data_IF_825429904538
#
_entry.id   IF_825429904538
#
_cell.length_a   1.000
_cell.length_b   1.000
_cell.length_c   1.000
_cell.angle_alpha   90.00
_cell.angle_beta   90.00
_cell.angle_gamma   90.00
#
_symmetry.space_group_name_H-M   'P 1'
#
loop_
_entity.id
_entity.type
_entity.pdbx_description
1 polymer ?
#
# COMPACT_ATOMS: atom_id res chain seq x y z
N UNK A 1 -7.55 -4.53 26.97
CA UNK A 1 -7.77 -4.58 25.92
C UNK A 1 -6.91 -4.64 25.15
N UNK A 2 -6.32 -5.63 24.00
CA UNK A 2 -4.88 -5.73 23.67
C UNK A 2 -5.12 -5.88 21.95
N UNK A 3 -4.63 -4.24 22.15
CA UNK A 3 -4.54 -4.16 20.92
C UNK A 3 -4.33 -4.94 19.61
N UNK A 4 -3.17 -5.61 20.03
CA UNK A 4 -2.20 -6.34 19.75
C UNK A 4 -3.23 -7.79 18.55
N UNK A 5 -4.34 -7.79 19.01
CA UNK A 5 -4.93 -8.77 19.18
C UNK A 5 -5.81 -8.99 18.25
N UNK A 6 -6.21 -7.49 18.27
CA UNK A 6 -7.40 -6.51 16.58
C UNK A 6 -6.49 -6.63 16.11
N UNK A 7 -5.62 -6.11 15.45
CA UNK A 7 -4.94 -5.72 14.36
C UNK A 7 -4.45 -7.53 13.50
N UNK A 8 -4.18 -8.61 14.25
CA UNK A 8 -3.48 -9.09 13.93
C UNK A 8 -4.50 -10.25 12.86
N UNK A 9 -5.66 -10.25 12.23
CA UNK A 9 -6.34 -10.64 11.52
C UNK A 9 -5.84 -9.90 10.33
N UNK A 10 -5.92 -8.79 10.25
CA UNK A 10 -5.70 -7.53 9.62
C UNK A 10 -4.35 -7.68 8.45
N UNK A 11 -3.27 -8.31 9.69
CA UNK A 11 -1.84 -8.32 9.62
C UNK A 11 -1.86 -9.54 8.54
N UNK A 12 -2.74 -10.57 8.75
CA UNK A 12 -2.79 -11.95 8.23
C UNK A 12 -3.14 -11.60 6.80
N UNK A 13 -4.18 -11.09 6.53
CA UNK A 13 -5.05 -10.53 5.38
C UNK A 13 -3.73 -9.83 4.40
N UNK A 14 -3.36 -8.65 4.89
CA UNK A 14 -2.68 -8.12 4.45
C UNK A 14 -0.90 -9.04 3.99
N UNK A 15 -0.45 -9.21 4.37
CA UNK A 15 0.34 -10.36 4.12
C UNK A 15 -0.19 -11.18 3.07
N UNK A 16 -1.57 -12.49 3.29
CA UNK A 16 -1.76 -12.66 1.86
C UNK A 16 -1.82 -12.29 0.56
N UNK A 17 -2.61 -10.99 0.53
CA UNK A 17 -2.87 -9.65 -0.56
C UNK A 17 -1.25 -9.57 -1.02
N UNK A 18 -0.35 -8.76 -0.49
CA UNK A 18 0.87 -9.25 -0.50
C UNK A 18 1.69 -10.37 -1.46
N UNK A 19 1.37 -11.41 -1.07
CA UNK A 19 2.19 -12.96 -1.53
C UNK A 19 1.37 -13.18 -3.15
N UNK A 20 0.01 -13.02 -2.90
CA UNK A 20 -0.57 -13.07 -4.06
C UNK A 20 -0.57 -11.99 -5.07
N UNK A 21 -0.01 -10.69 -4.99
CA UNK A 21 0.20 -9.87 -5.82
C UNK A 21 2.21 -9.76 -6.20
N UNK A 22 2.52 -10.66 -5.66
CA UNK A 22 3.70 -11.07 -6.34
C UNK A 22 5.03 -9.87 -5.42
N UNK A 23 4.82 -8.92 -4.46
CA UNK A 23 5.17 -8.30 -4.00
C UNK A 23 5.98 -8.82 -2.66
N UNK A 24 7.49 -8.05 -2.71
CA UNK A 24 8.36 -8.69 -1.93
C UNK A 24 8.06 -7.84 -0.50
N UNK A 25 7.81 -6.83 -0.80
CA UNK A 25 8.17 -6.54 0.33
C UNK A 25 7.31 -4.72 0.40
N UNK A 26 6.49 -4.76 1.40
CA UNK A 26 5.45 -3.29 1.08
C UNK A 26 5.17 -2.66 2.32
N UNK A 27 5.60 -1.49 2.23
CA UNK A 27 4.78 -0.41 3.52
C UNK A 27 3.16 0.23 3.51
N UNK A 28 2.95 0.34 4.27
CA UNK A 28 1.31 0.86 4.62
C UNK A 28 1.21 1.25 5.26
N UNK A 29 0.72 3.37 4.49
CA UNK A 29 0.12 3.78 5.83
C UNK A 29 -1.22 4.39 5.38
N UNK A 30 -2.20 4.65 6.44
CA UNK A 30 -3.53 4.86 6.68
C UNK A 30 -3.80 5.32 7.22
N UNK A 31 -5.06 6.31 7.48
CA UNK A 31 -4.89 7.56 8.28
C UNK A 31 -7.01 7.41 8.38
N UNK A 32 -6.94 7.94 9.15
CA UNK A 32 -8.72 8.42 9.89
C UNK A 32 -9.02 9.36 8.90
N UNK A 33 -8.45 10.15 8.41
CA UNK A 33 -8.65 10.94 7.34
C UNK A 33 -9.03 11.03 6.01
N UNK A 34 -8.88 9.40 5.60
CA UNK A 34 -8.85 8.66 4.62
C UNK A 34 -7.89 8.62 3.45
N UNK A 35 -7.00 9.39 4.18
CA UNK A 35 -5.22 9.18 3.07
C UNK A 35 -4.94 8.07 3.56
N UNK A 36 -4.49 7.13 2.39
CA UNK A 36 -3.78 6.14 2.30
C UNK A 36 -2.30 5.92 1.08
N UNK A 37 -1.53 5.58 1.57
CA UNK A 37 -0.22 5.19 0.52
C UNK A 37 0.06 3.93 1.13
N UNK A 38 0.58 3.18 -0.22
CA UNK A 38 1.55 2.23 -0.05
C UNK A 38 3.15 2.22 -1.37
N UNK A 39 4.10 2.23 -0.30
CA UNK A 39 4.90 1.50 -0.93
C UNK A 39 5.66 0.56 -1.31
N UNK A 40 5.66 -0.21 -2.04
CA UNK A 40 6.06 -1.78 -2.33
C UNK A 40 7.49 -1.86 -3.24
N UNK A 41 8.18 -2.90 -3.43
CA UNK A 41 9.50 -3.11 -4.03
C UNK A 41 9.11 -4.62 -4.64
N UNK A 42 9.48 -5.00 -5.96
CA UNK A 42 9.56 -5.63 -6.58
C UNK A 42 10.67 -6.59 -6.80
N UNK A 43 10.61 -7.85 -7.42
CA UNK A 43 11.68 -8.83 -7.52
C UNK A 43 12.77 -7.80 -8.22
N UNK A 44 12.81 -6.76 -8.72
CA UNK A 44 13.78 -5.99 -9.66
C UNK A 44 14.29 -4.55 -9.20
N UNK A 45 13.78 -4.54 -7.70
CA UNK A 45 14.04 -3.78 -6.96
C UNK A 45 13.55 -2.04 -7.42
N UNK A 46 12.26 -2.18 -8.51
CA UNK A 46 11.51 -0.92 -8.59
C UNK A 46 10.85 -0.85 -7.57
N UNK A 47 10.65 0.44 -7.40
CA UNK A 47 10.42 1.30 -6.35
C UNK A 47 8.56 1.70 -6.87
N UNK A 48 7.74 0.99 -6.20
CA UNK A 48 6.32 1.67 -6.95
C UNK A 48 5.75 2.17 -5.33
N UNK A 49 4.84 3.13 -5.78
CA UNK A 49 4.11 4.28 -4.95
C UNK A 49 2.66 4.49 -5.15
N UNK A 50 1.77 4.15 -4.64
CA UNK A 50 0.57 3.96 -4.85
C UNK A 50 -0.19 4.85 -3.77
N UNK A 51 -0.58 6.26 -4.14
CA UNK A 51 -1.61 6.70 -3.03
C UNK A 51 -2.97 7.32 -3.39
N UNK A 52 -3.53 7.17 -2.51
CA UNK A 52 -4.83 7.15 -2.53
C UNK A 52 -5.14 8.59 -1.35
N UNK A 53 -5.49 9.52 -2.62
CA UNK A 53 -6.43 10.82 -2.15
C UNK A 53 -7.00 11.45 -1.37
N UNK A 54 -7.46 12.17 -0.38
CA UNK A 54 -8.72 12.39 0.27
C UNK A 54 -9.67 12.55 -0.87
N UNK A 55 -9.53 12.82 -1.96
CA UNK A 55 -10.59 13.12 -2.73
C UNK A 55 -10.93 11.94 -3.81
N UNK A 56 -10.25 10.92 -3.66
CA UNK A 56 -10.46 9.27 -4.35
C UNK A 56 -9.68 9.58 -5.28
N UNK A 57 -9.00 10.57 -5.70
CA UNK A 57 -7.93 10.27 -6.32
C UNK A 57 -6.94 8.76 -6.46
N UNK A 58 -6.53 8.22 -7.05
CA UNK A 58 -5.49 7.60 -6.86
C UNK A 58 -4.22 7.55 -8.04
N UNK A 59 -2.88 7.72 -7.59
CA UNK A 59 -1.88 8.11 -7.86
C UNK A 59 -1.20 6.78 -7.97
N UNK A 60 -0.65 6.39 -8.78
CA UNK A 60 0.83 5.40 -9.41
C UNK A 60 2.05 6.14 -9.85
N UNK A 61 3.13 6.02 -9.11
CA UNK A 61 4.47 6.54 -9.18
C UNK A 61 5.29 5.31 -8.95
N UNK A 62 6.30 5.15 -10.22
CA UNK A 62 7.24 4.29 -10.51
C UNK A 62 8.63 4.91 -10.47
N UNK A 63 9.62 4.54 -9.54
CA UNK A 63 10.73 5.16 -9.33
C UNK A 63 10.82 7.04 -9.06
N UNK A 64 9.87 7.42 -8.57
CA UNK A 64 9.53 8.79 -8.64
C UNK A 64 8.97 9.50 -9.90
N UNK A 65 8.80 8.74 -10.75
CA UNK A 65 7.70 9.51 -11.78
C UNK A 65 6.46 8.79 -11.61
N UNK A 66 5.44 10.05 -11.60
CA UNK A 66 3.95 10.10 -12.22
C UNK A 66 3.80 9.48 -13.44
N UNK A 67 3.31 7.78 -13.14
CA UNK A 67 3.17 6.57 -14.41
C UNK A 67 1.34 6.98 -14.79
N UNK A 68 0.81 6.57 -13.72
CA UNK A 68 -0.52 7.14 -13.27
C UNK A 68 -1.53 7.48 -12.60
N UNK A 69 -2.61 8.33 -13.33
CA UNK A 69 -3.60 8.78 -12.26
C UNK A 69 -5.27 8.19 -12.77
N UNK A 70 -5.80 7.73 -11.80
CA UNK A 70 -7.23 7.61 -11.80
C UNK A 70 -8.09 8.26 -11.20
N UNK A 71 -9.41 8.99 -11.90
CA UNK A 71 -10.56 9.83 -11.22
C UNK A 71 -11.34 8.81 -11.02
#
# INVERSE_FOLDING_TARGET
MDLGLQIEPHLKEIARLVSQAGMDVVSIAATDSGLAWATYIDEDDRHYNVEVKSDGVIELSIDGGVFYTKN
#
